data_IF_907236147814
#
_entry.id   IF_907236147814
#
_cell.length_a   1.000
_cell.length_b   1.000
_cell.length_c   1.000
_cell.angle_alpha   90.00
_cell.angle_beta   90.00
_cell.angle_gamma   90.00
#
_symmetry.space_group_name_H-M   'P 1'
#
loop_
_entity.id
_entity.type
_entity.pdbx_description
1 polymer ?
#
# COMPACT_ATOMS: atom_id res chain seq x y z
N UNK A 1 9.05 30.80 8.75
CA UNK A 1 9.83 29.38 9.53
C UNK A 1 10.02 28.23 8.35
N UNK A 2 11.31 28.38 8.85
CA UNK A 2 11.82 26.94 8.00
C UNK A 2 11.34 25.34 8.81
N UNK A 3 10.88 24.46 7.70
CA UNK A 3 10.60 23.30 8.65
C UNK A 3 11.53 22.39 8.13
N UNK A 4 11.29 20.82 8.65
CA UNK A 4 12.26 19.90 8.23
C UNK A 4 13.14 19.75 7.13
N UNK A 5 11.99 19.04 6.02
CA UNK A 5 11.84 19.43 4.70
C UNK A 5 13.31 20.38 4.35
N UNK A 6 12.87 21.45 4.82
CA UNK A 6 13.84 22.66 4.00
C UNK A 6 15.44 22.61 4.53
N UNK A 7 15.24 22.86 5.54
CA UNK A 7 16.61 22.46 6.28
C UNK A 7 17.44 21.50 6.09
N UNK A 8 16.75 19.92 5.36
CA UNK A 8 17.61 18.83 5.66
C UNK A 8 17.96 18.41 3.86
N UNK A 9 17.73 19.56 3.10
CA UNK A 9 18.68 19.23 2.06
C UNK A 9 20.41 18.79 1.73
N UNK A 10 20.77 19.13 2.26
CA UNK A 10 22.85 19.09 2.28
C UNK A 10 22.96 18.17 3.69
N UNK A 11 21.90 17.36 4.26
CA UNK A 11 22.87 16.74 5.74
C UNK A 11 22.36 15.23 5.16
N UNK A 12 23.25 14.62 5.92
CA UNK A 12 23.55 13.27 5.71
C UNK A 12 22.71 12.64 6.63
N UNK A 13 22.24 11.11 6.09
CA UNK A 13 21.95 10.19 7.37
C UNK A 13 22.41 9.94 8.30
N UNK A 14 24.05 10.35 8.23
CA UNK A 14 24.64 9.49 9.79
C UNK A 14 24.36 10.85 10.46
N UNK A 15 24.69 12.35 10.17
CA UNK A 15 24.50 13.24 10.84
C UNK A 15 23.37 13.32 11.93
N UNK A 16 22.11 12.69 11.26
CA UNK A 16 21.05 12.74 11.89
C UNK A 16 20.85 11.96 12.81
N UNK A 17 21.13 10.39 12.73
CA UNK A 17 21.58 9.39 13.68
C UNK A 17 22.42 9.73 14.41
N UNK A 18 23.63 10.15 14.42
CA UNK A 18 24.63 10.85 15.36
C UNK A 18 23.57 11.57 16.16
N UNK A 19 23.24 12.58 16.00
CA UNK A 19 22.29 13.78 16.87
C UNK A 19 21.72 12.78 17.42
N UNK A 20 20.66 12.19 16.68
CA UNK A 20 19.71 10.84 17.43
C UNK A 20 19.77 10.40 18.35
N UNK A 21 21.29 9.27 18.45
CA UNK A 21 21.66 8.51 19.63
C UNK A 21 22.61 9.37 20.87
N UNK A 22 22.93 10.63 20.46
CA UNK A 22 23.29 11.36 21.47
C UNK A 22 22.47 11.83 21.91
N UNK A 23 21.31 12.43 21.54
CA UNK A 23 19.64 12.49 22.39
C UNK A 23 19.63 11.68 22.88
N UNK A 24 19.25 10.22 22.67
CA UNK A 24 18.69 8.96 23.03
C UNK A 24 19.66 8.74 24.46
N UNK A 25 21.12 8.98 24.49
CA UNK A 25 21.37 8.67 25.68
C UNK A 25 21.59 9.67 26.49
N UNK A 26 21.37 11.00 26.29
CA UNK A 26 21.16 12.17 27.07
C UNK A 26 19.97 12.13 27.79
N UNK A 27 18.61 11.29 27.37
CA UNK A 27 17.53 10.55 27.79
C UNK A 27 17.85 9.94 29.38
N UNK A 28 18.77 9.12 29.30
CA UNK A 28 19.16 8.68 30.52
C UNK A 28 19.75 9.55 32.02
N UNK A 29 19.86 11.16 31.23
CA UNK A 29 20.32 12.08 32.24
C UNK A 29 19.38 12.82 32.62
N UNK A 30 18.44 12.87 31.76
CA UNK A 30 17.56 13.54 32.61
C UNK A 30 16.83 13.93 33.68
N UNK A 31 16.75 15.13 34.29
CA UNK A 31 16.29 15.00 36.24
C UNK A 31 14.77 14.71 36.04
N UNK A 32 14.08 14.03 36.80
CA UNK A 32 12.22 13.58 36.82
C UNK A 32 11.65 15.32 37.06
N UNK A 33 12.75 16.61 37.38
CA UNK A 33 11.94 17.15 37.78
C UNK A 33 11.51 18.70 36.64
N UNK A 34 12.17 17.74 35.89
CA UNK A 34 12.07 18.70 34.13
C UNK A 34 11.93 18.42 33.13
N UNK A 35 10.39 17.23 33.10
CA UNK A 35 10.11 16.61 31.53
C UNK A 35 10.18 17.35 30.23
N UNK A 36 10.81 16.57 29.43
CA UNK A 36 10.71 17.43 28.23
C UNK A 36 8.97 17.30 27.64
N UNK A 37 8.54 18.08 27.07
CA UNK A 37 7.37 17.44 25.92
C UNK A 37 7.26 18.34 24.67
N UNK A 38 6.55 17.24 23.64
CA UNK A 38 6.23 17.43 23.09
C UNK A 38 5.10 18.08 22.59
N UNK A 39 4.57 19.57 21.90
CA UNK A 39 3.28 20.03 21.88
C UNK A 39 2.76 19.37 20.58
N UNK A 40 1.87 18.98 20.20
CA UNK A 40 1.03 18.94 19.34
C UNK A 40 0.05 19.78 18.75
N UNK A 41 -0.34 19.97 17.41
CA UNK A 41 -1.22 20.68 17.29
C UNK A 41 -2.26 21.19 17.85
N UNK A 42 -2.85 20.23 18.44
CA UNK A 42 -4.55 20.33 19.14
C UNK A 42 -4.23 20.71 20.55
N UNK A 43 -2.51 21.51 20.62
CA UNK A 43 -2.11 21.35 22.07
C UNK A 43 -2.15 20.91 23.31
N UNK A 44 -2.40 19.32 22.71
CA UNK A 44 -1.57 18.57 23.14
C UNK A 44 -0.28 18.36 23.92
N UNK A 45 0.53 17.85 24.72
CA UNK A 45 1.25 18.02 25.65
C UNK A 45 1.84 16.45 25.82
N UNK A 46 3.18 15.93 24.82
CA UNK A 46 3.48 14.42 24.82
C UNK A 46 4.79 15.09 25.57
N UNK A 47 4.63 13.87 27.11
CA UNK A 47 6.49 13.90 27.49
C UNK A 47 7.01 12.97 26.49
N UNK A 48 8.22 13.52 26.91
CA UNK A 48 8.96 12.58 26.19
C UNK A 48 10.08 11.71 27.21
N UNK A 49 10.29 10.57 27.08
CA UNK A 49 11.01 9.53 27.83
C UNK A 49 11.63 8.70 27.02
N UNK A 50 12.26 7.37 27.85
CA UNK A 50 12.71 6.50 27.36
C UNK A 50 11.96 5.50 27.38
N UNK A 51 10.62 5.33 27.92
CA UNK A 51 9.26 4.29 27.77
C UNK A 51 8.85 4.77 26.38
N UNK A 52 8.87 5.92 26.19
CA UNK A 52 8.24 6.27 24.78
C UNK A 52 9.16 6.85 23.56
N UNK A 53 10.16 6.67 23.47
CA UNK A 53 11.13 6.86 22.29
C UNK A 53 11.56 5.78 22.18
N UNK A 54 12.04 5.78 20.62
CA UNK A 54 12.79 4.27 20.04
C UNK A 54 13.17 4.85 18.55
N UNK A 55 13.89 3.94 18.20
CA UNK A 55 14.20 3.95 16.67
C UNK A 55 13.08 3.35 15.69
N UNK A 56 13.10 3.76 14.63
CA UNK A 56 12.31 3.07 13.74
C UNK A 56 13.29 3.23 11.87
N UNK A 57 12.84 1.73 11.68
CA UNK A 57 13.91 2.19 10.29
C UNK A 57 13.25 3.45 9.06
N UNK A 58 13.73 3.69 8.22
CA UNK A 58 12.98 4.97 7.64
C UNK A 58 12.85 3.74 6.14
N UNK A 59 13.85 2.76 5.72
CA UNK A 59 13.22 2.11 4.85
C UNK A 59 12.97 0.97 5.21
N UNK A 60 12.03 0.20 5.86
CA UNK A 60 10.98 -0.46 6.13
C UNK A 60 12.05 -1.80 6.75
N UNK A 61 12.22 -3.06 5.81
CA UNK A 61 13.11 -4.09 6.59
C UNK A 61 14.82 -3.40 6.57
N UNK A 62 15.34 -2.49 6.20
CA UNK A 62 16.09 -2.01 6.18
C UNK A 62 16.86 -1.12 7.22
N UNK A 63 17.48 -2.11 8.87
CA UNK A 63 17.62 -1.47 9.89
C UNK A 63 18.74 -0.62 10.00
N UNK A 64 19.90 -0.46 8.64
CA UNK A 64 20.48 -0.01 8.89
C UNK A 64 20.45 2.17 8.88
N UNK A 65 19.43 2.22 8.43
CA UNK A 65 19.14 3.84 8.43
C UNK A 65 18.10 4.19 9.02
N UNK A 66 17.90 4.70 9.98
CA UNK A 66 16.98 4.77 11.33
C UNK A 66 16.52 6.60 11.92
N UNK A 67 15.32 6.77 12.25
CA UNK A 67 14.96 8.19 12.95
C UNK A 67 14.45 7.98 13.78
N UNK A 68 15.12 8.46 15.10
CA UNK A 68 13.99 8.27 16.65
C UNK A 68 12.67 8.49 16.46
N UNK A 69 11.92 8.20 16.82
CA UNK A 69 10.09 8.51 16.86
C UNK A 69 9.73 8.89 17.93
N UNK A 70 9.44 9.71 18.68
CA UNK A 70 8.41 9.92 19.64
C UNK A 70 6.79 9.31 19.85
N UNK A 71 6.67 8.11 20.31
CA UNK A 71 4.97 7.29 20.40
C UNK A 71 4.36 8.06 21.38
N UNK A 72 3.05 7.90 21.01
CA UNK A 72 1.98 8.11 21.28
C UNK A 72 1.70 7.14 23.17
N UNK A 73 1.29 7.87 24.29
CA UNK A 73 0.98 7.21 25.41
C UNK A 73 0.25 6.50 25.65
N UNK A 74 -1.09 6.58 24.20
CA UNK A 74 -2.37 5.86 24.45
C UNK A 74 -2.06 4.79 23.42
N UNK A 75 -0.94 4.54 22.66
CA UNK A 75 -0.95 3.45 21.35
C UNK A 75 0.77 3.49 21.27
N UNK A 76 1.48 2.81 21.59
CA UNK A 76 2.76 2.51 21.52
C UNK A 76 2.98 2.39 20.17
N UNK A 77 2.35 2.15 19.45
CA UNK A 77 2.63 1.73 17.83
C UNK A 77 2.38 3.12 16.83
N UNK A 78 1.91 3.99 17.46
CA UNK A 78 1.69 5.17 16.45
C UNK A 78 2.87 6.40 16.91
N UNK A 79 3.57 6.33 16.13
CA UNK A 79 4.19 7.75 16.36
C UNK A 79 3.87 9.05 16.10
N UNK A 80 4.12 10.29 16.95
CA UNK A 80 3.54 11.38 16.96
C UNK A 80 4.73 12.68 16.92
N UNK A 81 5.74 11.91 17.07
CA UNK A 81 6.59 13.08 15.88
C UNK A 81 8.31 12.55 15.93
N UNK A 82 9.11 12.85 15.14
CA UNK A 82 10.41 12.19 14.84
C UNK A 82 11.48 13.53 15.19
N UNK A 83 12.58 13.05 16.07
CA UNK A 83 13.78 13.81 16.54
C UNK A 83 14.58 13.97 15.26
N UNK A 84 14.55 15.06 14.35
CA UNK A 84 15.50 15.63 13.29
C UNK A 84 16.26 17.17 13.64
N UNK A 85 17.54 17.30 13.77
CA UNK A 85 18.13 18.47 13.85
C UNK A 85 18.20 19.08 15.21
N UNK A 86 18.67 17.73 15.71
CA UNK A 86 18.45 18.35 17.81
C UNK A 86 17.00 18.89 18.23
N UNK A 87 16.17 18.83 17.77
CA UNK A 87 14.78 19.08 17.80
C UNK A 87 13.79 18.76 17.85
N UNK A 88 12.72 18.27 18.61
CA UNK A 88 11.64 17.02 17.97
C UNK A 88 10.49 18.17 17.34
N UNK A 89 9.83 17.17 16.31
CA UNK A 89 9.01 18.19 15.19
C UNK A 89 7.91 16.94 15.46
N UNK A 90 6.42 17.76 15.62
CA UNK A 90 5.67 16.67 15.04
C UNK A 90 5.33 16.53 13.80
N UNK A 91 4.37 15.38 13.44
CA UNK A 91 4.42 15.31 12.36
C UNK A 91 3.80 16.02 11.39
N UNK A 92 2.78 16.76 12.13
CA UNK A 92 2.14 18.38 11.05
C UNK A 92 2.94 18.80 10.40
N UNK A 93 4.09 19.29 11.25
CA UNK A 93 5.40 20.24 11.10
C UNK A 93 6.39 19.32 10.52
N UNK A 94 6.75 18.24 10.08
CA UNK A 94 7.57 17.30 9.28
C UNK A 94 7.02 17.69 7.85
N UNK A 95 5.87 17.76 7.85
CA UNK A 95 4.37 17.18 6.73
C UNK A 95 4.40 18.77 5.64
N UNK A 96 5.26 20.21 6.13
CA UNK A 96 5.32 21.64 6.00
C UNK A 96 6.31 21.87 5.28
N UNK A 97 6.51 22.64 4.62
CA UNK A 97 7.43 23.32 3.53
C UNK A 97 7.27 24.77 3.74
N UNK A 98 8.29 25.47 3.52
CA UNK A 98 8.57 27.09 3.75
C UNK A 98 8.69 27.20 1.96
N UNK A 99 9.29 26.48 1.18
CA UNK A 99 9.98 26.70 -0.10
C UNK A 99 8.58 26.73 -1.47
N UNK A 100 8.75 27.98 -1.35
CA UNK A 100 7.10 28.12 -2.43
C UNK A 100 7.54 27.23 -3.58
N UNK A 101 8.59 26.90 -3.76
CA UNK A 101 8.99 26.00 -5.34
C UNK A 101 8.68 24.49 -5.15
N UNK A 102 7.95 24.31 -4.00
CA UNK A 102 7.74 23.11 -3.38
C UNK A 102 6.01 22.88 -3.67
N UNK A 103 5.60 22.98 -5.06
CA UNK A 103 3.95 22.75 -5.53
C UNK A 103 3.88 21.63 -6.53
N UNK A 104 2.84 21.05 -6.42
CA UNK A 104 2.56 20.16 -7.51
C UNK A 104 3.05 18.97 -7.00
N UNK A 105 3.75 18.06 -8.12
CA UNK A 105 4.46 16.68 -7.75
C UNK A 105 5.52 17.03 -7.56
N UNK A 106 6.66 16.88 -6.64
CA UNK A 106 7.91 16.84 -6.63
C UNK A 106 8.64 15.49 -6.37
N UNK A 107 9.50 15.23 -6.89
CA UNK A 107 10.29 14.11 -6.81
C UNK A 107 11.35 14.18 -5.37
N UNK A 108 11.03 12.71 -4.95
CA UNK A 108 11.98 12.99 -3.93
C UNK A 108 13.24 12.83 -3.95
N UNK A 109 14.30 13.57 -3.94
CA UNK A 109 15.64 13.58 -4.01
C UNK A 109 16.56 13.47 -2.62
N UNK A 110 15.79 14.33 -1.48
CA UNK A 110 16.83 14.41 -0.04
C UNK A 110 16.21 13.34 0.62
N UNK A 111 17.20 13.48 1.83
CA UNK A 111 16.53 12.72 3.02
C UNK A 111 15.59 13.49 3.64
N UNK A 112 15.27 14.82 3.79
CA UNK A 112 14.28 15.62 4.32
C UNK A 112 12.98 15.00 3.55
N UNK A 113 12.46 14.89 2.19
CA UNK A 113 11.60 13.93 1.42
C UNK A 113 11.58 12.75 1.77
N UNK A 114 12.49 11.87 1.83
CA UNK A 114 12.50 10.50 2.30
C UNK A 114 12.02 10.36 3.52
N UNK A 115 12.11 11.41 4.52
CA UNK A 115 11.05 11.57 5.97
C UNK A 115 9.72 11.95 5.56
N UNK A 116 9.80 12.73 4.47
CA UNK A 116 8.35 13.31 4.57
C UNK A 116 7.42 12.36 4.04
N UNK A 117 8.00 11.59 3.23
CA UNK A 117 7.01 10.31 2.11
C UNK A 117 7.27 8.88 3.42
N UNK A 118 7.77 8.89 4.46
CA UNK A 118 7.70 8.02 5.67
C UNK A 118 7.03 8.37 6.43
N UNK A 119 6.63 9.71 6.35
CA UNK A 119 5.63 9.94 7.07
C UNK A 119 4.18 10.03 7.01
N UNK A 120 4.06 9.87 5.46
CA UNK A 120 3.04 10.36 4.58
C UNK A 120 2.31 8.40 5.04
N UNK A 121 3.12 7.31 4.15
CA UNK A 121 3.12 5.95 3.73
C UNK A 121 2.50 5.41 5.42
N UNK A 122 3.54 5.60 6.43
CA UNK A 122 3.63 4.36 7.78
C UNK A 122 2.97 5.48 8.74
N UNK A 123 2.94 6.35 8.50
CA UNK A 123 2.44 7.31 9.80
C UNK A 123 0.65 7.84 9.36
N UNK A 124 0.82 8.40 8.69
CA UNK A 124 -0.42 9.31 8.06
C UNK A 124 -1.86 8.12 7.67
N UNK A 125 -1.08 7.26 6.16
CA UNK A 125 -2.07 6.48 6.04
C UNK A 125 -2.22 5.42 6.44
N UNK A 126 -0.88 4.40 7.07
CA UNK A 126 -1.23 3.28 7.49
C UNK A 126 -1.40 3.26 8.86
N UNK A 127 -1.56 4.28 9.98
CA UNK A 127 -1.90 4.54 11.45
C UNK A 127 -3.58 4.82 11.16
N UNK A 128 -3.89 5.65 10.34
CA UNK A 128 -4.66 6.95 10.31
C UNK A 128 -5.70 7.09 9.71
N UNK A 129 -5.37 6.49 8.43
CA UNK A 129 -6.26 6.64 7.06
C UNK A 129 -6.60 5.55 6.19
N UNK A 130 -6.01 4.41 6.45
CA UNK A 130 -6.20 2.92 5.80
C UNK A 130 -7.22 2.30 6.10
N UNK A 131 -8.19 2.16 4.90
CA UNK A 131 -10.04 1.51 4.69
C UNK A 131 -9.41 0.24 5.39
N UNK A 132 -10.50 -0.21 5.82
CA UNK A 132 -10.76 -1.68 6.22
C UNK A 132 -10.78 -2.59 5.24
N UNK A 133 -10.21 -3.82 5.49
CA UNK A 133 -9.91 -4.77 4.07
C UNK A 133 -8.73 -4.31 2.98
N UNK A 134 -8.34 -2.65 3.26
CA UNK A 134 -6.91 -2.52 2.53
C UNK A 134 -5.49 -3.14 2.72
N UNK A 135 -4.70 -3.61 1.82
CA UNK A 135 -3.79 -4.34 2.30
C UNK A 135 -2.87 -2.88 2.18
N UNK A 136 -1.34 -2.48 3.54
CA UNK A 136 -1.20 -1.38 3.66
C UNK A 136 -0.02 -1.45 2.24
N UNK A 137 0.90 -0.55 1.69
CA UNK A 137 1.72 -0.01 0.78
C UNK A 137 3.15 -0.43 1.72
N UNK A 138 3.84 -1.35 0.81
CA UNK A 138 4.99 -1.53 1.49
C UNK A 138 5.76 0.26 1.84
N UNK A 139 6.95 -0.15 2.95
CA UNK A 139 7.58 0.93 2.91
C UNK A 139 8.57 1.25 1.48
N UNK A 140 9.09 2.39 1.11
CA UNK A 140 9.44 2.38 -0.13
C UNK A 140 11.37 2.50 0.50
N UNK A 141 11.92 2.15 -0.75
CA UNK A 141 13.54 2.12 -0.37
C UNK A 141 14.16 3.31 -0.57
N UNK A 142 15.35 3.61 -0.22
CA UNK A 142 15.89 4.62 -0.26
C UNK A 142 15.94 5.03 -1.43
N UNK A 143 15.81 4.49 -2.74
CA UNK A 143 16.40 4.86 -4.16
C UNK A 143 15.11 4.90 -4.69
N UNK A 144 13.94 4.14 -4.00
CA UNK A 144 12.23 4.01 -5.01
C UNK A 144 12.26 5.18 -5.51
N UNK A 145 11.66 5.28 -7.15
CA UNK A 145 11.15 6.51 -7.35
C UNK A 145 9.85 6.74 -6.61
N UNK A 146 9.43 7.83 -6.59
CA UNK A 146 8.91 8.51 -5.67
C UNK A 146 8.60 10.29 -5.96
N UNK A 147 6.80 10.44 -5.74
CA UNK A 147 6.90 12.16 -5.89
C UNK A 147 5.79 12.41 -4.73
N UNK A 148 6.38 13.22 -3.83
CA UNK A 148 5.09 14.01 -2.75
C UNK A 148 4.64 14.96 -3.53
N UNK A 149 3.16 14.90 -3.14
CA UNK A 149 2.38 15.85 -3.55
C UNK A 149 2.32 17.13 -2.90
N UNK A 150 2.70 18.60 -3.20
CA UNK A 150 3.05 19.14 -2.16
C UNK A 150 1.73 20.33 -2.89
N UNK A 151 0.96 20.94 -1.95
CA UNK A 151 0.00 22.18 -2.05
C UNK A 151 -0.17 22.62 -1.04
N UNK A 152 -0.24 24.58 -1.16
CA UNK A 152 -0.38 25.31 0.07
C UNK A 152 0.75 25.19 1.17
N UNK A 153 1.92 24.75 0.74
CA UNK A 153 3.19 24.49 1.47
C UNK A 153 2.99 23.33 2.78
N UNK A 154 2.16 22.48 2.35
CA UNK A 154 2.03 21.45 2.82
C UNK A 154 2.24 19.68 1.90
N UNK A 155 2.49 18.62 2.35
CA UNK A 155 2.07 17.52 1.56
C UNK A 155 0.77 16.71 2.18
N UNK A 156 0.06 16.63 0.51
CA UNK A 156 -0.59 16.14 1.12
C UNK A 156 -0.97 14.92 0.06
N UNK A 157 -0.05 14.01 -0.57
CA UNK A 157 -0.17 12.92 -1.05
C UNK A 157 1.14 12.56 -1.60
N UNK A 158 1.15 11.70 -1.97
CA UNK A 158 2.95 10.84 -2.70
C UNK A 158 2.19 9.75 -4.03
N UNK A 159 3.20 9.63 -5.12
CA UNK A 159 2.96 8.25 -5.41
C UNK A 159 3.79 7.80 -5.59
N UNK A 160 4.41 6.47 -5.89
CA UNK A 160 5.85 5.58 -6.18
C UNK A 160 5.67 4.83 -7.44
N UNK A 161 6.79 4.59 -8.57
CA UNK A 161 6.60 4.28 -9.43
C UNK A 161 7.97 3.02 -8.94
N UNK A 162 7.78 1.92 -10.01
CA UNK A 162 8.80 0.71 -9.83
C UNK A 162 9.27 1.12 -11.78
N UNK A 163 10.33 2.03 -12.24
CA UNK A 163 10.55 2.12 -13.45
C UNK A 163 10.76 0.75 -14.34
N UNK A 164 10.49 0.82 -15.54
CA UNK A 164 11.44 0.18 -16.61
C UNK A 164 12.61 -0.45 -16.27
N UNK A 165 12.74 -1.52 -16.27
CA UNK A 165 14.43 -2.41 -15.81
C UNK A 165 14.43 -2.43 -14.69
N UNK A 166 13.80 -2.19 -13.71
CA UNK A 166 14.32 -2.05 -12.62
C UNK A 166 13.84 -3.79 -11.55
N UNK A 167 15.06 -4.23 -10.80
CA UNK A 167 14.57 -5.45 -9.86
C UNK A 167 13.31 -5.03 -9.28
N UNK A 168 12.45 -6.24 -9.45
CA UNK A 168 11.29 -6.73 -8.56
C UNK A 168 11.57 -7.04 -7.44
N UNK A 169 11.44 -6.53 -6.49
CA UNK A 169 11.68 -7.00 -4.89
C UNK A 169 11.12 -7.90 -4.52
N UNK A 170 9.82 -8.70 -4.93
CA UNK A 170 9.44 -9.89 -4.83
C UNK A 170 9.78 -11.47 -5.42
N UNK A 171 10.62 -11.09 -6.46
CA UNK A 171 10.94 -12.20 -7.51
C UNK A 171 12.46 -11.50 -8.31
N UNK A 172 13.35 -11.92 -7.55
CA UNK A 172 15.03 -11.14 -7.36
C UNK A 172 15.35 -11.86 -8.89
N UNK A 173 14.75 -12.07 -9.85
CA UNK A 173 14.99 -12.65 -11.17
C UNK A 173 14.22 -11.97 -12.31
N UNK A 174 13.26 -10.99 -11.89
CA UNK A 174 12.97 -10.35 -12.94
C UNK A 174 12.92 -8.42 -12.76
N UNK A 175 12.69 -7.88 -14.22
CA UNK A 175 12.81 -6.72 -13.89
C UNK A 175 11.44 -6.44 -14.48
N UNK A 176 10.85 -5.70 -13.98
CA UNK A 176 9.63 -4.58 -14.67
C UNK A 176 9.61 -4.15 -16.10
N UNK A 177 8.79 -4.84 -16.87
CA UNK A 177 8.85 -4.44 -18.67
C UNK A 177 8.41 -3.20 -18.81
N UNK A 178 7.40 -2.66 -17.98
CA UNK A 178 7.17 -1.24 -17.90
C UNK A 178 7.11 -0.24 -16.88
N UNK A 179 7.02 0.84 -17.12
CA UNK A 179 6.96 1.63 -15.49
C UNK A 179 5.66 1.13 -14.95
N UNK A 180 4.90 1.06 -13.25
CA UNK A 180 4.39 0.60 -12.83
C UNK A 180 3.90 1.72 -11.11
N UNK A 181 3.21 2.72 -11.36
CA UNK A 181 2.85 3.52 -10.44
C UNK A 181 1.86 2.45 -9.32
N UNK A 182 3.40 2.17 -8.68
CA UNK A 182 3.22 0.76 -7.54
C UNK A 182 2.21 1.38 -5.55
N UNK A 183 1.96 2.88 -5.56
CA UNK A 183 1.88 2.92 -4.83
C UNK A 183 0.95 5.11 -5.34
N UNK A 184 0.13 4.90 -4.77
CA UNK A 184 -0.73 6.53 -4.95
C UNK A 184 -1.51 6.52 -4.15
N UNK A 185 -0.92 7.82 -2.83
CA UNK A 185 -1.98 7.79 -1.36
C UNK A 185 -2.46 9.63 -2.02
N UNK A 186 -3.74 10.37 -1.20
CA UNK A 186 -4.41 11.19 -1.12
C UNK A 186 -4.82 11.37 0.64
N UNK A 187 -4.34 12.19 1.35
CA UNK A 187 -4.72 12.71 2.76
C UNK A 187 -6.22 13.03 2.78
N UNK A 188 -7.20 11.65 3.79
CA UNK A 188 -8.78 11.83 3.48
C UNK A 188 -8.92 13.32 3.39
N UNK A 189 -8.51 14.51 4.15
CA UNK A 189 -8.97 16.09 4.28
C UNK A 189 -8.47 16.84 2.87
N UNK A 190 -8.23 16.18 2.24
CA UNK A 190 -7.93 16.03 0.91
C UNK A 190 -8.06 16.23 -0.44
N UNK A 191 -8.71 14.88 -0.50
CA UNK A 191 -9.92 13.82 -1.66
C UNK A 191 -10.87 14.75 -1.93
N UNK A 192 -11.09 14.69 -3.40
CA UNK A 192 -12.43 15.38 -3.68
C UNK A 192 -11.82 16.78 -4.52
N UNK A 193 -10.83 17.04 -4.23
CA UNK A 193 -9.81 18.44 -5.12
C UNK A 193 -9.29 18.05 -6.51
N UNK A 194 -9.67 16.75 -6.81
CA UNK A 194 -8.94 16.59 -8.40
C UNK A 194 -7.88 16.31 -7.78
N UNK A 195 -7.01 15.95 -6.64
CA UNK A 195 -5.51 15.30 -6.48
C UNK A 195 -5.01 14.46 -7.51
N UNK A 196 -5.98 13.23 -6.72
CA UNK A 196 -5.70 11.83 -7.39
C UNK A 196 -5.28 12.23 -9.57
N UNK A 197 -6.24 12.80 -9.94
CA UNK A 197 -6.26 13.01 -11.44
C UNK A 197 -4.45 13.69 -11.82
N UNK A 198 -4.22 14.79 -11.26
CA UNK A 198 -3.47 15.46 -11.43
C UNK A 198 -2.03 14.96 -11.31
N UNK A 199 -2.18 13.79 -9.81
CA UNK A 199 -0.96 12.90 -9.89
C UNK A 199 -0.68 11.74 -11.19
N UNK A 200 -2.26 11.11 -11.62
CA UNK A 200 -1.86 10.16 -12.63
C UNK A 200 -1.14 10.96 -14.19
N UNK A 201 -1.90 12.55 -14.01
CA UNK A 201 -1.57 13.36 -15.00
C UNK A 201 0.23 13.65 -15.39
N UNK A 202 0.64 13.77 -13.99
CA UNK A 202 1.92 14.02 -13.86
C UNK A 202 3.15 12.53 -13.72
N UNK A 203 2.36 11.89 -13.70
CA UNK A 203 2.89 10.58 -14.20
C UNK A 203 3.29 10.03 -15.32
N UNK A 204 1.78 10.28 -16.24
CA UNK A 204 1.81 10.13 -17.67
C UNK A 204 3.02 11.11 -18.19
N UNK A 205 2.72 12.13 -17.72
CA UNK A 205 3.84 13.26 -18.28
C UNK A 205 5.71 12.80 -17.85
N UNK A 206 5.48 12.23 -17.01
CA UNK A 206 7.04 11.79 -16.62
C UNK A 206 7.64 10.51 -17.07
N UNK A 207 6.46 9.97 -17.79
CA UNK A 207 7.12 8.57 -18.48
C UNK A 207 6.73 8.63 -19.76
N UNK A 208 7.87 7.98 -21.35
CA UNK A 208 7.56 8.25 -22.68
C UNK A 208 7.01 6.72 -23.05
N UNK A 209 6.69 6.32 -22.12
CA UNK A 209 6.93 4.23 -22.14
C UNK A 209 5.39 4.16 -23.32
N UNK A 210 5.10 3.72 -24.50
CA UNK A 210 3.98 3.67 -24.78
C UNK A 210 2.79 2.64 -23.74
N UNK A 211 3.57 2.42 -22.96
CA UNK A 211 2.46 1.61 -22.02
C UNK A 211 2.91 2.07 -20.41
N UNK A 212 1.73 2.15 -19.85
CA UNK A 212 2.00 2.74 -18.56
C UNK A 212 1.15 2.17 -17.74
N UNK A 213 1.87 1.98 -16.74
CA UNK A 213 1.18 0.22 -15.45
C UNK A 213 0.85 1.33 -14.60
N UNK A 214 0.03 0.98 -13.84
CA UNK A 214 -0.99 1.12 -12.38
C UNK A 214 -1.06 -0.64 -11.57
N UNK A 215 -0.53 -0.45 -10.41
CA UNK A 215 -0.94 -1.89 -10.08
C UNK A 215 -1.75 -2.03 -9.56
N UNK A 216 -2.03 -3.74 -9.50
CA UNK A 216 -3.30 -4.83 -9.51
C UNK A 216 -2.99 -4.49 -7.46
N UNK A 217 -3.95 -4.72 -7.24
CA UNK A 217 -5.61 -4.32 -7.34
C UNK A 217 -5.62 -3.41 -7.54
N UNK A 218 -6.31 -2.26 -8.28
CA UNK A 218 -6.55 -0.99 -8.40
C UNK A 218 -7.86 -0.88 -7.77
N UNK A 219 -8.23 0.46 -6.92
CA UNK A 219 -9.10 0.72 -6.13
C UNK A 219 -10.65 1.19 -6.96
N UNK A 220 -11.71 1.32 -6.49
CA UNK A 220 -12.84 1.59 -7.28
C UNK A 220 -12.49 3.40 -7.66
N UNK A 221 -12.27 3.95 -6.16
CA UNK A 221 -11.46 5.41 -6.54
C UNK A 221 -10.74 5.51 -7.65
N UNK A 222 -9.57 4.29 -7.86
CA UNK A 222 -8.55 4.17 -8.69
C UNK A 222 -9.45 4.67 -10.07
N UNK A 223 -10.36 3.36 -10.46
CA UNK A 223 -10.94 3.41 -11.60
C UNK A 223 -11.73 5.01 -11.87
N UNK A 224 -11.89 5.35 -10.88
CA UNK A 224 -12.67 6.69 -11.20
C UNK A 224 -11.54 7.49 -11.69
N UNK A 225 -10.48 7.58 -11.20
CA UNK A 225 -9.50 8.64 -11.77
C UNK A 225 -9.01 8.26 -13.13
N UNK A 226 -8.90 7.22 -13.31
CA UNK A 226 -8.52 6.41 -14.70
C UNK A 226 -9.89 6.93 -15.53
N UNK A 227 -10.97 6.73 -15.11
CA UNK A 227 -12.34 7.00 -16.30
C UNK A 227 -12.03 8.70 -16.58
N UNK A 228 -11.69 9.34 -15.56
CA UNK A 228 -11.81 11.12 -16.16
C UNK A 228 -10.84 11.02 -16.71
N UNK A 229 -9.37 10.86 -16.30
CA UNK A 229 -8.02 10.92 -17.11
C UNK A 229 -8.41 10.70 -18.70
N UNK A 230 -9.13 8.97 -18.88
CA UNK A 230 -9.15 8.64 -20.25
C UNK A 230 -10.61 9.66 -21.16
N UNK A 231 -11.68 10.27 -20.10
CA UNK A 231 -12.51 11.34 -20.61
C UNK A 231 -11.93 12.49 -21.36
N UNK A 232 -10.54 13.31 -20.51
CA UNK A 232 -10.08 14.22 -20.83
C UNK A 232 -9.18 13.75 -22.11
N UNK A 233 -8.62 12.45 -22.19
CA UNK A 233 -7.49 12.46 -23.16
C UNK A 233 -7.71 10.80 -23.98
N UNK A 234 -8.50 11.08 -24.87
CA UNK A 234 -9.65 9.69 -25.66
C UNK A 234 -8.07 9.23 -26.38
N UNK A 235 -7.06 9.77 -26.27
CA UNK A 235 -6.37 9.41 -27.39
C UNK A 235 -5.31 8.26 -26.47
N UNK A 236 -5.15 8.34 -25.04
CA UNK A 236 -4.49 7.61 -24.21
C UNK A 236 -5.39 6.04 -23.46
N UNK A 237 -6.44 5.76 -25.06
CA UNK A 237 -7.23 4.86 -24.65
C UNK A 237 -6.21 3.27 -24.07
N UNK A 238 -5.45 3.08 -25.21
CA UNK A 238 -4.40 1.92 -24.96
C UNK A 238 -3.15 2.40 -24.44
N UNK A 239 -2.73 3.64 -23.37
CA UNK A 239 -1.52 3.62 -22.69
C UNK A 239 -1.54 2.85 -21.50
N UNK A 240 -3.13 2.94 -20.46
CA UNK A 240 -2.87 2.97 -19.10
C UNK A 240 -3.27 1.15 -18.97
N UNK A 241 -2.36 0.80 -18.18
CA UNK A 241 -2.78 -0.89 -18.38
C UNK A 241 -2.77 -1.19 -16.43
N UNK A 242 -3.66 -2.38 -15.98
CA UNK A 242 -3.60 -2.47 -14.65
C UNK A 242 -2.43 -3.28 -14.47
N UNK A 243 -1.68 -4.02 -13.82
CA UNK A 243 -0.79 -4.64 -13.98
C UNK A 243 -0.75 -5.28 -12.79
N UNK A 244 -0.42 -6.80 -12.90
CA UNK A 244 0.58 -8.05 -11.58
C UNK A 244 1.38 -7.81 -12.34
N UNK A 245 2.21 -8.35 -11.32
CA UNK A 245 3.77 -8.88 -11.11
C UNK A 245 4.73 -7.80 -11.70
N UNK A 246 5.55 -7.82 -13.18
CA UNK A 246 6.70 -7.22 -13.45
C UNK A 246 6.01 -6.49 -14.63
N UNK A 247 4.62 -6.60 -14.96
CA UNK A 247 4.11 -5.70 -15.93
C UNK A 247 4.30 -6.44 -17.62
N UNK A 248 4.51 -7.73 -17.22
CA UNK A 248 4.69 -7.98 -19.08
C UNK A 248 3.60 -8.38 -19.76
N UNK A 249 3.57 -8.62 -21.02
CA UNK A 249 2.61 -8.50 -21.90
C UNK A 249 1.11 -9.18 -21.48
N UNK A 250 1.03 -10.56 -21.04
CA UNK A 250 0.29 -11.39 -20.68
C UNK A 250 -0.38 -10.94 -19.15
N UNK A 251 0.23 -10.27 -18.45
CA UNK A 251 0.28 -9.73 -17.25
C UNK A 251 -0.19 -8.40 -16.94
N UNK A 252 -0.99 -8.12 -17.86
CA UNK A 252 -1.43 -6.51 -17.81
C UNK A 252 -3.29 -6.32 -18.40
N UNK A 253 -3.83 -5.41 -18.14
CA UNK A 253 -4.96 -5.25 -18.63
C UNK A 253 -5.30 -3.96 -19.23
N UNK A 254 -5.48 -4.10 -20.24
CA UNK A 254 -5.90 -2.37 -20.65
C UNK A 254 -7.46 -1.89 -19.61
N UNK A 255 -6.96 -1.06 -18.82
CA UNK A 255 -7.80 0.28 -18.24
C UNK A 255 -8.75 0.49 -18.41
N UNK A 256 -9.47 1.28 -20.09
CA UNK A 256 -10.21 1.35 -20.52
C UNK A 256 -11.03 0.06 -21.03
N UNK A 257 -10.69 -0.68 -20.99
CA UNK A 257 -11.52 -1.97 -21.35
C UNK A 257 -12.23 -2.11 -20.01
N UNK A 258 -11.24 -2.86 -19.02
CA UNK A 258 -11.89 -2.98 -18.16
C UNK A 258 -13.04 -1.65 -17.07
N UNK A 259 -12.73 -0.89 -16.88
CA UNK A 259 -13.99 0.10 -17.06
C UNK A 259 -15.43 0.08 -18.13
N UNK A 260 -14.82 0.11 -19.25
CA UNK A 260 -16.08 -0.43 -20.12
C UNK A 260 -16.91 -1.51 -19.66
N UNK A 261 -15.87 -2.71 -19.30
CA UNK A 261 -16.52 -3.77 -18.83
C UNK A 261 -17.45 -3.96 -17.19
N UNK A 262 -16.87 -3.11 -16.55
CA UNK A 262 -17.45 -3.10 -14.98
C UNK A 262 -18.76 -1.95 -15.21
N UNK A 263 -18.77 -0.87 -16.40
CA UNK A 263 -20.23 -0.40 -16.67
C UNK A 263 -21.26 -1.11 -17.33
N UNK A 264 -20.90 -2.28 -18.34
CA UNK A 264 -21.92 -2.83 -18.99
C UNK A 264 -22.26 -4.11 -17.45
N UNK A 265 -21.70 -4.24 -16.94
CA UNK A 265 -22.13 -5.56 -15.83
C UNK A 265 -22.44 -4.59 -14.63
N UNK A 266 -22.70 -3.38 -14.54
CA UNK A 266 -23.59 -2.71 -13.81
C UNK A 266 -24.44 -2.17 -14.11
N UNK A 267 -25.29 -1.99 -15.78
CA UNK A 267 -26.10 -1.65 -16.48
C UNK A 267 -26.90 -3.08 -16.54
N UNK A 268 -26.96 -4.57 -16.38
CA UNK A 268 -27.10 -5.58 -16.24
C UNK A 268 -27.73 -5.77 -15.17
N UNK A 269 -26.90 -5.35 -13.93
CA UNK A 269 -27.66 -5.22 -12.52
C UNK A 269 -28.88 -4.96 -12.70
N UNK A 270 -28.29 -2.98 -12.50
CA UNK A 270 -29.81 -2.81 -12.92
C UNK A 270 -30.96 -2.89 -13.72
N UNK A 271 -30.90 -3.29 -14.86
CA UNK A 271 -32.34 -4.06 -15.40
C UNK A 271 -32.62 -4.81 -14.96
N UNK A 272 -31.82 -5.92 -14.49
CA UNK A 272 -32.30 -7.15 -13.45
C UNK A 272 -32.96 -6.31 -12.66
N UNK A 273 -33.16 -5.40 -11.68
CA UNK A 273 -33.48 -5.25 -10.97
C UNK A 273 -34.55 -4.18 -10.93
N UNK A 274 -34.60 -3.69 -11.76
CA UNK A 274 -35.57 -3.10 -12.67
C UNK A 274 -36.98 -3.92 -13.09
N UNK A 275 -36.45 -5.43 -13.87
CA UNK A 275 -37.28 -6.02 -14.12
C UNK A 275 -38.29 -6.84 -13.15
N UNK A 276 -37.38 -7.15 -12.05
CA UNK A 276 -37.81 -7.89 -10.93
C UNK A 276 -38.62 -6.53 -10.04
N UNK A 277 -38.82 -5.51 -10.59
CA UNK A 277 -39.64 -4.17 -9.79
C UNK A 277 -41.22 -3.94 -10.34
N UNK A 278 -40.98 -4.37 -11.68
CA UNK A 278 -41.68 -3.62 -12.54
C UNK A 278 -42.64 -5.10 -12.90
N UNK A 279 -42.28 -6.10 -12.62
CA UNK A 279 -43.09 -7.46 -12.70
C UNK A 279 -44.08 -7.43 -11.62
N UNK A 280 -45.45 -7.40 -11.55
CA UNK A 280 -46.27 -7.03 -11.01
C UNK A 280 -46.59 -9.04 -9.97
N UNK A 281 -46.37 -9.30 -9.10
CA UNK A 281 -46.34 -10.45 -8.35
C UNK A 281 -47.63 -11.42 -8.59
N UNK A 282 -47.64 -12.34 -9.92
CA UNK A 282 -48.36 -13.75 -9.80
C UNK A 282 -47.48 -14.44 -10.93
N UNK A 283 -48.00 -16.06 -10.32
CA UNK A 283 -47.43 -17.14 -11.20
C UNK A 283 -45.88 -16.99 -11.54
N UNK A 284 -44.86 -16.28 -11.70
CA UNK A 284 -43.94 -16.63 -12.61
C UNK A 284 -42.82 -17.11 -12.12
N UNK A 285 -42.38 -17.10 -10.42
CA UNK A 285 -41.69 -17.47 -9.80
C UNK A 285 -40.88 -19.25 -9.68
N UNK A 286 -41.91 -20.27 -10.21
CA UNK A 286 -41.70 -20.95 -9.94
C UNK A 286 -40.56 -21.81 -11.80
N UNK A 287 -40.93 -20.91 -12.60
CA UNK A 287 -39.94 -21.74 -13.97
C UNK A 287 -38.03 -21.24 -13.90
N UNK A 288 -38.01 -20.03 -13.13
CA UNK A 288 -36.61 -19.83 -13.11
C UNK A 288 -35.81 -20.53 -12.09
N UNK A 289 -36.20 -21.14 -10.96
CA UNK A 289 -35.31 -21.92 -10.15
C UNK A 289 -35.34 -23.70 -10.43
N UNK A 290 -36.15 -23.94 -11.45
CA UNK A 290 -36.07 -25.44 -12.10
C UNK A 290 -35.22 -25.13 -12.81
N UNK A 291 -34.64 -24.29 -13.72
CA UNK A 291 -33.61 -24.56 -14.58
C UNK A 291 -32.26 -24.47 -14.12
N UNK A 292 -32.44 -23.57 -13.22
CA UNK A 292 -30.87 -23.48 -12.36
C UNK A 292 -30.49 -24.80 -11.63
N UNK A 293 -31.78 -25.37 -11.10
CA UNK A 293 -31.39 -27.28 -10.62
C UNK A 293 -30.83 -27.89 -11.41
N UNK A 294 -31.75 -27.83 -12.17
CA UNK A 294 -31.13 -28.75 -13.61
C UNK A 294 -29.62 -28.97 -14.21
N UNK A 295 -29.26 -27.86 -14.15
CA UNK A 295 -27.95 -27.51 -14.93
C UNK A 295 -26.61 -27.71 -13.52
N UNK A 296 -27.35 -27.59 -12.64
CA UNK A 296 -25.95 -28.08 -10.80
C UNK A 296 -26.40 -29.51 -10.97
N UNK A 297 -27.10 -30.23 -11.23
CA UNK A 297 -27.06 -31.70 -10.95
C UNK A 297 -26.60 -32.44 -12.60
N UNK A 298 -26.45 -32.17 -13.36
CA UNK A 298 -25.76 -32.06 -14.59
C UNK A 298 -24.55 -32.30 -15.05
N UNK A 299 -23.95 -31.24 -14.15
CA UNK A 299 -22.38 -30.98 -13.45
C UNK A 299 -21.57 -31.91 -12.57
N UNK A 300 -22.69 -32.40 -11.84
CA UNK A 300 -22.05 -33.27 -10.38
C UNK A 300 -21.87 -34.72 -10.89
N UNK A 301 -22.52 -35.33 -12.06
CA UNK A 301 -22.75 -36.81 -12.50
C UNK A 301 -21.32 -36.43 -13.42
N UNK A 302 -20.54 -35.47 -14.00
CA UNK A 302 -19.55 -36.11 -14.74
C UNK A 302 -18.42 -35.90 -14.22
N UNK A 303 -18.14 -35.50 -12.53
CA UNK A 303 -17.27 -35.46 -12.17
C UNK A 303 -16.96 -36.76 -10.97
N UNK A 304 -18.16 -37.75 -10.67
CA UNK A 304 -17.92 -38.90 -10.28
C UNK A 304 -17.70 -40.31 -11.37
N UNK A 305 -17.63 -40.12 -12.48
CA UNK A 305 -17.32 -40.97 -13.57
C UNK A 305 -15.69 -40.92 -13.77
N UNK A 306 -15.15 -39.48 -13.63
CA UNK A 306 -13.74 -39.15 -13.93
C UNK A 306 -12.96 -40.24 -12.47
N UNK A 307 -13.58 -40.07 -11.96
CA UNK A 307 -12.61 -40.53 -10.45
C UNK A 307 -12.81 -41.85 -10.24
N UNK A 308 -13.27 -42.54 -11.19
CA UNK A 308 -13.44 -44.23 -10.99
C UNK A 308 -12.43 -44.90 -11.35
N UNK A 309 -12.00 -44.46 -12.95
CA UNK A 309 -11.27 -44.93 -14.00
C UNK A 309 -9.33 -44.77 -14.29
N UNK A 310 -8.96 -44.50 -12.39
CA UNK A 310 -7.05 -44.50 -12.51
C UNK A 310 -7.00 -45.38 -11.63
N UNK A 311 -7.98 -46.20 -10.95
CA UNK A 311 -7.47 -47.20 -10.16
C UNK A 311 -7.50 -48.13 -9.64
N UNK A 312 -6.21 -48.90 -11.00
CA UNK A 312 -6.07 -50.56 -11.04
C UNK A 312 -4.95 -50.15 -12.08
N UNK A 313 -3.71 -50.87 -11.31
CA UNK A 313 -2.30 -51.70 -11.02
C UNK A 313 -1.53 -51.73 -10.09
N UNK A 314 -1.33 -52.77 -9.25
CA UNK A 314 -0.65 -53.92 -8.80
C UNK A 314 0.80 -53.09 -8.39
N UNK A 315 1.06 -53.55 -6.91
CA UNK A 315 1.44 -52.99 -5.97
C UNK A 315 3.27 -53.40 -5.42
N UNK A 316 3.73 -52.17 -5.00
CA UNK A 316 5.32 -52.88 -3.67
C UNK A 316 6.69 -52.59 -4.24
N UNK A 317 7.65 -52.77 -3.47
CA UNK A 317 7.45 -52.25 -1.65
C UNK A 317 8.91 -50.86 -1.59
N UNK A 318 9.41 -50.79 -0.58
CA UNK A 318 9.99 -50.14 0.50
C UNK A 318 10.02 -48.75 0.68
N UNK A 319 10.37 -48.15 1.89
CA UNK A 319 10.80 -48.27 3.16
C UNK A 319 10.68 -47.14 4.17
N UNK A 320 10.45 -47.22 5.17
CA UNK A 320 11.02 -46.52 6.54
C UNK A 320 9.57 -44.87 6.67
N UNK A 321 9.09 -45.39 8.15
CA UNK A 321 8.25 -44.33 9.01
C UNK A 321 9.19 -43.23 9.80
N UNK A 322 8.46 -42.20 9.47
CA UNK A 322 8.84 -41.48 10.87
C UNK A 322 7.45 -40.95 11.76
N UNK A 323 7.63 -41.38 12.78
CA UNK A 323 6.65 -40.91 13.67
C UNK A 323 6.52 -40.04 14.54
N UNK A 324 5.50 -39.23 14.56
CA UNK A 324 4.93 -37.93 14.91
C UNK A 324 4.33 -38.24 16.45
N UNK A 325 4.99 -37.76 17.72
CA UNK A 325 4.42 -37.42 18.87
C UNK A 325 4.59 -36.55 19.41
N UNK A 326 3.07 -36.38 19.33
CA UNK A 326 2.25 -34.98 19.54
C UNK A 326 2.56 -34.53 21.38
N UNK A 327 3.17 -33.45 21.57
CA UNK A 327 2.75 -32.94 22.93
C UNK A 327 2.70 -31.19 23.03
N UNK A 328 1.38 -30.88 23.34
CA UNK A 328 1.13 -29.61 23.44
C UNK A 328 1.83 -28.61 24.42
N UNK A 329 1.68 -27.75 24.52
CA UNK A 329 2.47 -26.47 24.80
C UNK A 329 2.30 -25.37 24.11
N UNK A 330 1.13 -24.90 24.88
CA UNK A 330 0.92 -22.79 24.60
C UNK A 330 2.23 -21.90 24.89
N UNK A 331 2.47 -21.55 24.11
CA UNK A 331 3.06 -20.11 24.78
C UNK A 331 2.76 -19.09 23.36
N UNK A 332 2.74 -17.96 23.64
CA UNK A 332 2.43 -16.72 22.67
C UNK A 332 3.58 -16.05 21.86
N UNK A 333 3.28 -16.11 20.88
CA UNK A 333 4.16 -16.09 19.53
C UNK A 333 5.05 -14.82 19.43
N UNK A 334 6.23 -15.03 18.69
CA UNK A 334 6.70 -14.01 18.96
C UNK A 334 6.89 -13.16 17.39
N UNK A 335 7.06 -11.70 17.64
CA UNK A 335 6.77 -10.88 16.45
C UNK A 335 7.68 -11.30 15.26
N UNK A 336 8.68 -11.97 15.03
CA UNK A 336 8.87 -12.99 14.12
C UNK A 336 8.38 -13.82 13.50
N UNK A 337 7.08 -14.61 13.99
CA UNK A 337 6.85 -15.51 13.35
C UNK A 337 5.92 -15.32 12.30
N UNK A 338 4.91 -14.04 13.07
CA UNK A 338 4.05 -13.33 11.74
C UNK A 338 4.31 -12.65 10.83
N UNK A 339 5.40 -12.02 10.55
CA UNK A 339 6.12 -11.92 8.84
C UNK A 339 6.47 -13.50 8.70
N UNK A 340 6.60 -14.55 9.27
CA UNK A 340 6.56 -15.99 8.39
C UNK A 340 5.56 -16.21 8.06
N UNK A 341 4.28 -15.87 8.45
CA UNK A 341 3.31 -16.20 7.58
C UNK A 341 2.73 -15.57 6.94
N UNK A 342 3.18 -13.76 6.98
CA UNK A 342 2.69 -13.33 5.62
C UNK A 342 3.47 -13.48 4.61
N UNK A 343 4.93 -14.12 4.19
CA UNK A 343 5.33 -14.66 3.28
C UNK A 343 5.22 -16.32 2.71
N UNK A 344 4.30 -16.76 3.32
CA UNK A 344 3.54 -18.09 3.28
C UNK A 344 2.07 -18.49 2.39
N UNK A 345 1.62 -17.11 2.70
CA UNK A 345 0.26 -17.23 2.48
C UNK A 345 0.03 -16.48 0.73
N UNK A 346 1.13 -16.30 0.18
CA UNK A 346 1.55 -16.11 -1.43
C UNK A 346 1.42 -17.49 -2.28
N UNK A 347 1.82 -18.62 -1.87
CA UNK A 347 1.73 -19.67 -2.91
C UNK A 347 0.71 -21.17 -3.12
N UNK A 348 -0.64 -20.50 -2.27
CA UNK A 348 -1.56 -21.62 -2.00
C UNK A 348 -2.72 -20.80 -2.83
N UNK A 349 -2.86 -20.30 -3.70
CA UNK A 349 -4.15 -20.68 -4.83
C UNK A 349 -3.74 -20.07 -6.28
N UNK A 350 -3.08 -21.16 -6.77
CA UNK A 350 -3.20 -21.38 -8.37
C UNK A 350 -3.37 -22.69 -8.54
N UNK A 351 -4.41 -23.58 -8.41
CA UNK A 351 -5.12 -24.19 -9.13
C UNK A 351 -6.74 -24.10 -9.08
N UNK A 352 -7.04 -23.81 -10.17
CA UNK A 352 -8.43 -23.77 -10.61
C UNK A 352 -9.20 -22.29 -10.85
#
# INVERSE_FOLDING_TARGET
>A
MEFPVDSLVSVSQEILERSAQDYMNSLLHIPPDSPQHLTLANNTQVPIGLSNVGFVPLYGANMRQKVLALFSQQDQFTAVGLFLLDRWWSLENILKTADSAKDGAVEVETIGERIVLYVLNRVVYRAKEISSGELPFLCHGENDYAKILWKDGQAVGFYSVKPSGSLCSSFLTQCYHIPVMDSIFVRKCHRGNGLGLQMLENFVDSFKEECLGLKYPLSKAMYKVCGKYLSLYPAHRDLLWEVESVGGPSQRTNIANKIQAMAMSSMFITDLKWKMCTSRPLTCVISVFIVYSICYLSRLSLLFSCLRATSHTKPCPLSCTLSLKERTVARPWSHKHLLAVQSAVQSVCMVR
#
